data_IF_077540571143
#
_entry.id   IF_077540571143
#
_cell.length_a   1.000
_cell.length_b   1.000
_cell.length_c   1.000
_cell.angle_alpha   90.00
_cell.angle_beta   90.00
_cell.angle_gamma   90.00
#
_symmetry.space_group_name_H-M   'P 1'
#
loop_
_entity.id
_entity.type
_entity.pdbx_description
1 polymer ?
#
# COMPACT_ATOMS: atom_id res chain seq x y z
N UNK A 1 -10.10 39.19 -25.88
CA UNK A 1 -9.08 40.25 -25.72
C UNK A 1 -9.13 39.26 -23.71
N UNK A 2 -8.21 38.59 -23.70
CA UNK A 2 -8.24 37.87 -22.10
C UNK A 2 -7.50 39.55 -21.20
N UNK A 3 -7.59 39.99 -20.72
CA UNK A 3 -7.04 40.81 -19.96
C UNK A 3 -6.39 39.81 -18.75
N UNK A 4 -5.69 39.28 -18.90
CA UNK A 4 -4.70 38.27 -17.82
C UNK A 4 -3.96 39.81 -16.62
N UNK A 5 -4.48 40.20 -16.17
CA UNK A 5 -4.20 41.35 -14.86
C UNK A 5 -3.72 40.24 -13.93
N UNK A 6 -2.52 39.61 -13.91
CA UNK A 6 -2.13 38.75 -12.67
C UNK A 6 -1.55 40.08 -11.87
N UNK A 7 -1.58 40.02 -10.56
CA UNK A 7 -2.01 41.16 -9.38
C UNK A 7 0.39 41.21 -9.68
N UNK A 8 0.61 41.93 -10.21
CA UNK A 8 2.34 41.93 -10.05
C UNK A 8 3.26 41.46 -9.10
N UNK A 9 2.78 41.15 -7.42
CA UNK A 9 2.74 40.50 -6.71
C UNK A 9 2.96 38.95 -7.16
N UNK A 10 1.70 38.30 -7.65
CA UNK A 10 1.92 37.32 -8.04
C UNK A 10 2.60 36.74 -9.35
N UNK A 11 3.17 37.63 -10.41
CA UNK A 11 4.07 37.87 -11.18
C UNK A 11 5.45 37.94 -10.43
N UNK A 12 5.81 38.85 -9.62
CA UNK A 12 7.00 38.43 -9.23
C UNK A 12 7.61 37.76 -8.29
N UNK A 13 6.46 36.92 -7.77
CA UNK A 13 6.90 35.75 -6.83
C UNK A 13 6.86 34.53 -8.03
N UNK A 14 6.63 34.89 -8.92
CA UNK A 14 6.85 33.67 -10.11
C UNK A 14 8.09 33.42 -10.56
N UNK A 15 8.63 34.87 -11.11
CA UNK A 15 9.99 35.14 -11.05
C UNK A 15 10.95 34.60 -10.58
N UNK A 16 10.99 34.91 -8.91
CA UNK A 16 11.65 34.92 -8.46
C UNK A 16 12.01 32.83 -8.09
N UNK A 17 10.44 31.99 -7.80
CA UNK A 17 10.85 31.00 -7.79
C UNK A 17 11.04 30.43 -9.16
N UNK A 18 11.25 30.54 -10.49
CA UNK A 18 11.67 30.72 -11.70
C UNK A 18 13.31 30.40 -11.56
N UNK A 19 13.46 31.70 -11.09
CA UNK A 19 14.78 32.16 -10.92
C UNK A 19 15.70 31.32 -9.80
N UNK A 20 14.81 31.14 -9.06
CA UNK A 20 15.89 29.70 -8.07
C UNK A 20 15.80 28.35 -8.52
N UNK A 21 14.32 28.32 -9.04
CA UNK A 21 14.59 26.90 -10.10
C UNK A 21 15.66 26.52 -10.81
N UNK A 22 15.88 27.54 -11.41
CA UNK A 22 16.73 27.16 -12.63
C UNK A 22 18.30 28.09 -12.56
N UNK A 23 18.48 28.32 -11.53
CA UNK A 23 19.74 28.30 -10.74
C UNK A 23 21.00 27.44 -10.92
N UNK A 24 22.06 27.45 -11.73
CA UNK A 24 22.72 26.35 -11.59
C UNK A 24 23.74 26.26 -10.20
N UNK A 25 23.42 26.96 -9.22
CA UNK A 25 24.33 27.11 -8.09
C UNK A 25 24.02 25.27 -7.20
N UNK A 26 25.45 24.64 -6.95
CA UNK A 26 25.09 23.28 -6.16
C UNK A 26 24.83 23.02 -5.07
N UNK A 27 24.02 23.90 -4.34
CA UNK A 27 23.56 23.59 -3.28
C UNK A 27 21.82 23.18 -3.30
N UNK A 28 21.64 22.31 -2.70
CA UNK A 28 19.69 21.97 -2.68
C UNK A 28 19.43 23.33 -2.25
N UNK A 29 18.02 23.21 -2.67
CA UNK A 29 17.16 24.91 -2.63
C UNK A 29 15.60 23.92 -2.02
N UNK A 30 15.19 24.76 -1.19
CA UNK A 30 13.62 24.21 -0.60
C UNK A 30 13.02 23.70 -2.56
N UNK A 31 13.11 24.18 -3.42
CA UNK A 31 12.81 24.29 -4.40
C UNK A 31 13.02 22.69 -5.23
N UNK A 32 14.28 22.08 -4.60
CA UNK A 32 14.39 20.75 -4.40
C UNK A 32 14.26 19.78 -3.37
N UNK A 33 13.10 19.97 -3.09
CA UNK A 33 12.46 19.44 -1.38
C UNK A 33 13.03 19.80 -0.61
N UNK A 34 14.13 20.10 -0.72
CA UNK A 34 14.88 20.39 0.96
C UNK A 34 13.70 21.63 1.79
N UNK A 35 12.74 21.40 2.07
CA UNK A 35 11.89 22.49 2.67
C UNK A 35 12.09 22.85 4.63
N UNK A 36 13.04 21.71 4.67
CA UNK A 36 13.54 21.67 6.70
C UNK A 36 12.17 20.98 7.38
N UNK A 37 12.51 21.31 8.60
CA UNK A 37 11.31 20.82 9.83
C UNK A 37 9.99 21.03 9.46
N UNK A 38 9.13 20.32 8.91
CA UNK A 38 8.12 20.35 8.51
C UNK A 38 6.91 19.95 9.50
N UNK A 39 7.13 20.60 10.91
CA UNK A 39 6.58 20.95 11.99
C UNK A 39 4.76 20.24 12.40
N UNK A 40 4.36 20.84 11.53
CA UNK A 40 2.85 20.85 11.13
C UNK A 40 2.36 19.52 10.47
N UNK A 41 3.38 18.77 9.75
CA UNK A 41 3.23 17.84 9.08
C UNK A 41 3.26 16.50 10.37
N UNK A 42 4.38 16.90 10.73
CA UNK A 42 4.83 15.99 11.84
C UNK A 42 4.38 15.78 13.26
N UNK A 43 3.64 16.88 13.49
CA UNK A 43 2.65 16.70 14.61
C UNK A 43 1.41 15.91 14.11
N UNK A 44 0.83 16.05 12.75
CA UNK A 44 -0.04 15.16 12.44
C UNK A 44 0.13 13.44 12.44
N UNK A 45 1.12 13.41 11.86
CA UNK A 45 1.89 11.65 12.24
C UNK A 45 2.04 11.55 13.82
N UNK A 46 2.13 12.68 14.55
CA UNK A 46 2.43 11.42 15.93
C UNK A 46 0.83 11.77 16.63
N UNK A 47 0.07 12.45 16.06
CA UNK A 47 -1.78 12.44 16.22
C UNK A 47 -2.39 11.47 15.84
N UNK A 48 -1.96 11.32 14.36
CA UNK A 48 -3.39 10.43 13.28
C UNK A 48 -2.24 9.14 12.89
N UNK A 49 -1.09 9.11 13.13
CA UNK A 49 -0.37 8.35 12.78
C UNK A 49 0.11 8.34 11.59
N UNK A 50 0.55 7.44 11.32
CA UNK A 50 1.12 6.81 9.46
C UNK A 50 0.40 5.45 9.39
N UNK A 51 -0.22 5.57 7.39
CA UNK A 51 0.26 3.85 6.76
C UNK A 51 0.79 3.29 6.42
N UNK A 52 1.69 2.11 6.64
CA UNK A 52 2.49 1.18 5.76
C UNK A 52 2.54 1.93 4.42
N UNK A 53 1.32 2.02 3.19
CA UNK A 53 1.62 2.50 2.30
C UNK A 53 2.53 3.63 1.83
N UNK A 54 2.00 4.91 2.97
CA UNK A 54 2.43 6.28 2.95
C UNK A 54 4.21 5.96 3.18
N UNK A 55 4.30 5.03 4.23
CA UNK A 55 6.04 5.35 4.46
C UNK A 55 6.62 4.33 2.62
N UNK A 56 6.03 3.30 2.15
CA UNK A 56 6.46 3.07 0.95
C UNK A 56 6.61 3.86 0.17
N UNK A 57 5.24 4.51 0.24
CA UNK A 57 5.40 6.03 -1.21
C UNK A 57 6.86 6.73 -0.79
N UNK A 58 7.05 7.43 0.47
CA UNK A 58 8.41 7.73 0.44
C UNK A 58 9.37 7.38 0.28
N UNK A 59 9.78 5.90 0.56
CA UNK A 59 11.19 5.24 0.34
C UNK A 59 11.11 5.01 -1.06
N UNK A 60 9.55 4.48 -1.92
CA UNK A 60 9.85 5.03 -3.19
C UNK A 60 9.99 5.84 -4.32
N UNK A 61 9.95 7.22 -3.63
CA UNK A 61 10.08 8.65 -4.03
C UNK A 61 9.83 9.40 -2.87
N UNK A 62 10.43 10.33 -2.58
CA UNK A 62 9.95 11.38 -0.85
C UNK A 62 9.47 12.54 -1.95
N UNK A 63 9.61 12.90 -3.28
CA UNK A 63 8.44 13.76 -3.89
C UNK A 63 7.34 13.40 -3.95
N UNK A 64 6.96 12.05 -4.46
CA UNK A 64 5.88 11.50 -4.53
C UNK A 64 5.11 11.30 -3.17
N UNK A 65 5.17 11.12 -1.97
CA UNK A 65 4.79 11.28 -0.66
C UNK A 65 4.46 12.83 -0.38
N UNK A 66 5.52 13.57 -0.59
CA UNK A 66 5.37 15.17 -0.49
C UNK A 66 4.23 15.40 -1.27
N UNK A 67 4.30 15.12 -2.54
CA UNK A 67 3.10 15.89 -3.44
C UNK A 67 2.03 15.11 -3.14
N UNK A 68 1.50 14.04 -2.58
CA UNK A 68 -0.14 13.16 -1.80
C UNK A 68 -0.37 13.81 -0.28
N UNK A 69 0.89 13.76 0.39
CA UNK A 69 0.59 13.39 1.83
C UNK A 69 0.96 14.42 2.27
N UNK A 70 1.57 15.37 2.11
CA UNK A 70 1.93 16.82 2.23
C UNK A 70 1.24 17.81 1.71
N UNK A 71 1.32 18.07 0.23
CA UNK A 71 0.42 18.73 -0.23
C UNK A 71 -1.07 18.39 -0.84
N UNK A 72 -1.27 17.20 -0.23
CA UNK A 72 -2.22 16.77 -0.49
C UNK A 72 -2.66 16.90 -2.14
N UNK A 73 -2.21 17.07 -3.05
CA UNK A 73 -2.71 16.96 -4.35
C UNK A 73 -3.89 16.21 -4.66
N UNK A 74 -4.26 16.23 -6.19
CA UNK A 74 -5.29 15.03 -6.25
C UNK A 74 -4.54 15.01 -7.76
N UNK A 75 -3.88 13.60 -8.25
CA UNK A 75 -3.68 13.43 -9.54
C UNK A 75 -4.77 13.94 -10.23
N UNK A 76 -4.53 14.14 -11.33
CA UNK A 76 -4.72 14.79 -12.58
C UNK A 76 -5.69 13.36 -13.60
N UNK A 77 -7.08 13.40 -13.38
CA UNK A 77 -7.71 11.95 -13.71
C UNK A 77 -7.27 12.38 -15.07
N UNK A 78 -6.54 11.37 -16.13
CA UNK A 78 -6.67 11.27 -17.34
C UNK A 78 -8.26 10.91 -17.27
N UNK A 79 -8.73 11.71 -18.47
CA UNK A 79 -9.91 11.41 -18.88
C UNK A 79 -9.94 10.59 -20.32
N UNK A 80 -9.18 9.94 -19.99
CA UNK A 80 -9.53 8.42 -21.13
C UNK A 80 -11.27 7.73 -20.88
N UNK A 81 -11.71 7.88 -21.59
CA UNK A 81 -12.76 7.09 -22.30
C UNK A 81 -12.84 5.64 -20.57
N UNK A 82 -13.71 5.68 -19.86
CA UNK A 82 -13.09 4.73 -18.94
C UNK A 82 -13.99 3.80 -19.78
N UNK A 83 -13.29 2.46 -20.26
CA UNK A 83 -13.78 1.59 -21.13
C UNK A 83 -14.43 0.34 -20.11
N UNK A 84 -13.62 -0.25 -19.22
CA UNK A 84 -13.90 -0.58 -18.06
C UNK A 84 -13.41 -0.17 -16.89
N UNK A 85 -13.33 -0.95 -15.73
CA UNK A 85 -12.76 -0.17 -14.18
C UNK A 85 -11.14 -1.08 -13.97
N UNK A 86 -10.50 0.06 -13.69
CA UNK A 86 -9.08 -0.17 -13.96
C UNK A 86 -8.61 -1.15 -12.78
N UNK A 87 -7.43 -1.84 -12.64
CA UNK A 87 -6.93 -2.59 -11.83
C UNK A 87 -7.43 -2.48 -10.45
N UNK A 88 -7.23 -1.33 -10.06
CA UNK A 88 -7.41 -0.66 -8.19
C UNK A 88 -8.66 -0.92 -8.31
N UNK A 89 -9.79 -0.09 -8.89
CA UNK A 89 -11.37 -0.61 -8.66
C UNK A 89 -11.63 -1.96 -9.43
N UNK A 90 -11.19 -2.72 -9.45
CA UNK A 90 -10.90 -4.69 -9.51
C UNK A 90 -10.66 -5.08 -8.62
N UNK A 91 -9.73 -5.03 -8.28
CA UNK A 91 -9.02 -5.50 -6.44
C UNK A 91 -9.78 -4.69 -5.67
N UNK A 92 -10.53 -3.62 -5.40
CA UNK A 92 -11.74 -3.21 -4.26
C UNK A 92 -12.93 -3.78 -4.38
N UNK A 93 -13.22 -4.46 -5.44
CA UNK A 93 -14.77 -5.09 -5.79
C UNK A 93 -13.80 -6.60 -5.28
N UNK A 94 -12.60 -7.43 -5.69
CA UNK A 94 -12.36 -8.10 -4.94
C UNK A 94 -12.43 -8.62 -3.53
N UNK A 95 -11.53 -7.46 -3.19
CA UNK A 95 -11.71 -7.24 -1.36
C UNK A 95 -13.04 -7.19 -1.15
N UNK A 96 -14.22 -6.67 -1.43
CA UNK A 96 -15.05 -6.28 -1.58
C UNK A 96 -15.77 -7.62 -1.38
N UNK A 97 -15.91 -8.69 -2.14
CA UNK A 97 -17.02 -9.80 -2.46
C UNK A 97 -16.05 -11.00 -1.27
N UNK A 98 -14.75 -11.28 -1.30
CA UNK A 98 -14.06 -12.08 -0.53
C UNK A 98 -14.52 -11.87 1.04
N UNK A 99 -13.96 -10.27 1.68
CA UNK A 99 -15.32 -10.09 2.67
C UNK A 99 -16.54 -10.40 2.97
N UNK A 100 -17.29 -10.19 2.01
CA UNK A 100 -18.60 -10.10 1.96
C UNK A 100 -18.75 -11.52 2.70
N UNK A 101 -17.99 -12.90 1.32
CA UNK A 101 -17.98 -13.90 1.61
C UNK A 101 -17.35 -14.50 2.76
N UNK A 102 -16.66 -14.11 3.62
CA UNK A 102 -16.28 -14.92 4.84
C UNK A 102 -16.66 -14.25 5.79
N UNK A 103 -17.05 -13.05 5.85
CA UNK A 103 -18.26 -12.12 7.11
C UNK A 103 -19.47 -12.95 7.05
N UNK A 104 -20.18 -13.77 6.05
CA UNK A 104 -21.09 -14.69 5.60
C UNK A 104 -20.69 -16.03 6.71
N UNK A 105 -19.69 -16.31 6.27
CA UNK A 105 -19.20 -17.87 6.78
C UNK A 105 -19.09 -17.89 8.42
N UNK A 106 -18.52 -16.89 8.61
CA UNK A 106 -18.14 -16.63 10.30
C UNK A 106 -19.34 -16.28 10.90
N UNK A 107 -20.70 -15.23 10.32
CA UNK A 107 -21.92 -15.33 10.76
C UNK A 107 -22.74 -16.23 11.17
N UNK A 108 -22.75 -17.29 10.11
CA UNK A 108 -23.65 -18.33 9.86
C UNK A 108 -22.98 -20.03 10.74
N UNK A 109 -21.61 -18.98 11.63
CA UNK A 109 -21.19 -20.15 12.28
C UNK A 109 -20.35 -21.50 11.14
N UNK A 110 -20.61 -21.24 10.30
CA UNK A 110 -20.06 -22.20 9.41
C UNK A 110 -18.11 -22.89 9.06
N UNK A 111 -18.47 -24.26 9.64
CA UNK A 111 -16.77 -24.01 9.12
C UNK A 111 -16.02 -24.45 7.99
N UNK A 112 -15.35 -23.46 7.61
CA UNK A 112 -14.23 -24.53 6.22
C UNK A 112 -14.70 -25.71 6.07
N UNK A 113 -14.99 -26.29 7.04
CA UNK A 113 -14.70 -28.28 6.24
C UNK A 113 -16.04 -28.31 6.18
N UNK A 114 -16.86 -27.36 6.35
CA UNK A 114 -18.66 -27.89 6.31
C UNK A 114 -18.71 -27.28 5.25
N UNK A 115 -17.88 -26.48 4.43
CA UNK A 115 -18.82 -25.57 2.98
C UNK A 115 -18.75 -26.40 1.50
N UNK A 116 -19.64 -26.74 1.47
CA UNK A 116 -19.76 -27.49 0.11
C UNK A 116 -19.44 -26.83 -1.26
N UNK A 117 -19.13 -27.45 -2.16
CA UNK A 117 -18.60 -26.68 -3.31
C UNK A 117 -19.59 -26.05 -4.01
N UNK A 118 -21.46 -26.89 -3.94
CA UNK A 118 -22.07 -25.91 -4.51
C UNK A 118 -22.77 -24.59 -3.44
N UNK A 119 -22.92 -24.70 -2.13
CA UNK A 119 -22.88 -23.98 -1.12
C UNK A 119 -21.65 -22.09 -1.63
N UNK A 120 -20.35 -22.95 -2.06
CA UNK A 120 -19.42 -21.76 -2.47
C UNK A 120 -20.02 -21.14 -3.26
N UNK A 121 -20.22 -21.55 -4.44
CA UNK A 121 -20.57 -20.91 -5.56
C UNK A 121 -22.16 -20.16 -5.89
N UNK A 122 -23.15 -20.55 -4.61
CA UNK A 122 -24.36 -19.89 -4.60
C UNK A 122 -24.05 -18.87 -3.90
N UNK A 123 -23.51 -18.92 -2.83
CA UNK A 123 -23.44 -17.72 -1.48
C UNK A 123 -21.97 -16.47 -2.54
N UNK A 124 -21.24 -16.80 -3.51
CA UNK A 124 -20.38 -16.27 -4.08
C UNK A 124 -21.07 -15.25 -4.90
N UNK A 125 -22.23 -16.35 -6.09
CA UNK A 125 -22.68 -15.24 -6.98
C UNK A 125 -23.40 -14.34 -6.31
N UNK A 126 -24.24 -14.54 -5.33
CA UNK A 126 -25.03 -13.70 -3.96
C UNK A 126 -24.46 -12.38 -4.17
N UNK A 127 -23.26 -12.93 -3.15
CA UNK A 127 -22.66 -11.45 -2.62
C UNK A 127 -21.77 -10.38 -3.72
N UNK A 128 -21.11 -11.40 -5.07
CA UNK A 128 -20.88 -10.95 -5.81
C UNK A 128 -21.67 -9.90 -6.92
N UNK A 129 -22.72 -10.49 -6.82
CA UNK A 129 -24.07 -9.64 -7.77
C UNK A 129 -24.69 -8.29 -6.50
N UNK A 130 -24.16 -8.27 -5.13
CA UNK A 130 -24.40 -7.21 -4.04
C UNK A 130 -23.14 -5.83 -4.78
N UNK A 131 -22.20 -6.84 -4.59
CA UNK A 131 -21.08 -5.99 -4.48
C UNK A 131 -20.83 -5.05 -5.89
N UNK A 132 -21.02 -5.72 -7.07
CA UNK A 132 -21.19 -5.15 -8.15
C UNK A 132 -22.29 -4.12 -8.52
N UNK A 133 -23.52 -4.63 -8.24
CA UNK A 133 -24.65 -3.72 -7.91
C UNK A 133 -24.31 -2.34 -7.41
N UNK A 134 -23.67 -2.47 -6.15
CA UNK A 134 -23.20 -0.81 -5.28
C UNK A 134 -22.54 -0.28 -6.30
N UNK A 135 -21.18 -1.03 -7.05
CA UNK A 135 -20.23 -0.53 -7.69
C UNK A 135 -21.10 0.29 -8.83
N UNK A 136 -21.37 -0.29 -9.55
CA UNK A 136 -22.47 0.13 -10.33
C UNK A 136 -23.23 1.55 -10.25
N UNK A 137 -23.79 1.72 -9.05
CA UNK A 137 -24.54 3.04 -8.29
C UNK A 137 -23.33 4.34 -8.22
N UNK A 138 -22.06 3.84 -7.58
CA UNK A 138 -21.39 4.87 -7.28
C UNK A 138 -20.16 5.37 -8.51
N UNK A 139 -19.85 4.29 -9.48
CA UNK A 139 -18.34 4.60 -9.86
C UNK A 139 -18.95 4.20 -12.24
N UNK A 140 -18.43 4.89 -12.68
CA UNK A 140 -18.30 4.43 -14.42
C UNK A 140 -18.04 3.46 -14.40
N UNK A 141 -18.75 2.46 -15.11
CA UNK A 141 -18.35 1.02 -15.36
C UNK A 141 -17.66 0.88 -16.48
N UNK A 142 -18.18 2.06 -17.89
CA UNK A 142 -17.68 1.97 -18.93
C UNK A 142 -19.17 1.52 -19.93
N UNK A 143 -18.23 0.23 -20.97
CA UNK A 143 -19.42 -0.37 -21.67
C UNK A 143 -19.92 -1.00 -21.72
N UNK A 144 -21.47 -1.53 -21.59
CA UNK A 144 -21.93 -2.67 -20.21
C UNK A 144 -21.59 -4.31 -20.79
N UNK A 145 -21.29 -4.32 -22.09
CA UNK A 145 -20.60 -5.91 -22.12
C UNK A 145 -19.21 -5.80 -22.07
N UNK A 146 -18.22 -5.09 -22.12
CA UNK A 146 -17.05 -5.31 -21.18
C UNK A 146 -17.31 -5.10 -19.75
N UNK A 147 -17.98 -4.29 -19.09
CA UNK A 147 -18.16 -4.63 -17.97
C UNK A 147 -18.83 -6.26 -17.49
N UNK A 148 -19.96 -6.77 -18.11
CA UNK A 148 -20.38 -8.01 -17.91
C UNK A 148 -19.24 -9.01 -17.86
N UNK A 149 -18.04 -9.00 -18.96
CA UNK A 149 -16.73 -9.54 -19.15
C UNK A 149 -15.82 -9.54 -18.08
N UNK A 150 -15.94 -8.28 -16.84
CA UNK A 150 -15.11 -7.78 -15.71
C UNK A 150 -15.71 -8.77 -15.00
N UNK A 151 -17.43 -8.89 -14.31
CA UNK A 151 -17.73 -9.25 -13.79
C UNK A 151 -17.82 -10.69 -13.53
N UNK A 152 -18.00 -11.57 -15.07
CA UNK A 152 -17.44 -12.79 -14.93
C UNK A 152 -16.25 -13.50 -14.52
N UNK A 153 -15.42 -12.61 -15.10
CA UNK A 153 -13.55 -13.03 -14.81
C UNK A 153 -13.91 -12.59 -13.42
N UNK A 154 -14.22 -11.97 -12.76
CA UNK A 154 -13.79 -11.39 -11.25
C UNK A 154 -14.49 -12.34 -10.52
N UNK A 155 -15.88 -13.05 -10.88
CA UNK A 155 -16.10 -14.23 -10.17
C UNK A 155 -15.73 -15.60 -10.05
N UNK A 156 -15.45 -16.11 -11.37
CA UNK A 156 -14.31 -17.08 -11.56
C UNK A 156 -12.76 -16.69 -11.18
N UNK A 157 -12.26 -16.28 -10.66
CA UNK A 157 -11.36 -15.61 -10.30
C UNK A 157 -11.49 -16.06 -8.97
N UNK A 158 -12.44 -15.46 -8.01
CA UNK A 158 -13.33 -15.62 -6.85
C UNK A 158 -13.10 -16.60 -5.79
N UNK A 159 -13.59 -17.30 -6.84
CA UNK A 159 -14.44 -18.84 -6.95
C UNK A 159 -13.06 -19.34 -6.87
N UNK A 160 -12.22 -18.94 -7.86
CA UNK A 160 -11.19 -20.20 -7.39
C UNK A 160 -10.09 -20.17 -6.63
N UNK A 161 -10.35 -18.66 -6.27
CA UNK A 161 -9.95 -18.56 -5.03
C UNK A 161 -10.36 -18.89 -3.16
N UNK A 162 -11.65 -18.58 -3.14
CA UNK A 162 -12.20 -19.43 -1.96
C UNK A 162 -12.23 -20.47 -2.24
N UNK A 163 -12.12 -21.41 -3.02
CA UNK A 163 -12.38 -22.86 -3.24
C UNK A 163 -10.46 -23.25 -2.78
N UNK A 164 -9.47 -22.63 -3.59
CA UNK A 164 -8.20 -23.20 -2.71
C UNK A 164 -8.06 -22.49 -1.12
N UNK A 165 -8.69 -21.14 -0.99
CA UNK A 165 -8.27 -21.06 0.62
C UNK A 165 -9.00 -21.42 1.67
N UNK A 166 -10.45 -22.20 1.07
CA UNK A 166 -10.77 -23.04 2.31
C UNK A 166 -10.34 -24.20 2.15
N UNK A 167 -9.67 -25.32 1.14
CA UNK A 167 -9.09 -26.14 1.41
C UNK A 167 -7.69 -25.79 2.34
N UNK A 168 -7.04 -24.61 1.96
CA UNK A 168 -5.94 -24.21 3.11
C UNK A 168 -6.43 -24.48 4.80
N UNK A 169 -7.89 -23.50 4.83
CA UNK A 169 -7.85 -23.26 5.99
C UNK A 169 -8.56 -24.50 6.73
N UNK A 170 -9.22 -25.57 5.71
CA UNK A 170 -9.25 -26.92 6.73
C UNK A 170 -7.83 -27.88 6.93
N UNK A 171 -6.83 -27.81 6.16
CA UNK A 171 -5.74 -28.23 6.00
C UNK A 171 -4.71 -27.82 7.62
N UNK A 172 -5.03 -26.26 7.41
CA UNK A 172 -3.96 -25.51 8.97
C UNK A 172 -5.03 -25.25 10.32
N UNK A 173 -6.20 -25.54 10.07
CA UNK A 173 -6.92 -25.28 11.12
C UNK A 173 -7.30 -24.02 11.54
N UNK A 174 -7.00 -23.07 10.63
CA UNK A 174 -7.40 -21.72 11.04
C UNK A 174 -8.81 -21.31 10.74
N UNK A 175 -9.47 -20.11 11.36
CA UNK A 175 -10.41 -19.63 11.00
C UNK A 175 -10.40 -18.40 10.51
N UNK A 176 -10.74 -17.75 9.86
CA UNK A 176 -11.31 -16.30 9.26
C UNK A 176 -12.44 -15.90 10.53
N UNK A 177 -12.22 -14.56 11.40
CA UNK A 177 -12.92 -14.76 12.43
C UNK A 177 -13.21 -12.93 12.01
N UNK A 178 -12.02 -11.91 11.84
CA UNK A 178 -11.96 -10.86 12.05
C UNK A 178 -11.98 -10.21 10.64
N UNK A 179 -12.40 -8.90 9.74
CA UNK A 179 -12.39 -8.71 8.65
C UNK A 179 -12.55 -7.09 8.64
N UNK A 180 -11.58 -6.55 7.79
CA UNK A 180 -11.54 -4.55 7.96
C UNK A 180 -11.47 -4.44 8.80
N UNK A 181 -10.44 -4.45 9.80
CA UNK A 181 -10.27 -4.40 11.33
C UNK A 181 -8.99 -3.15 11.08
N UNK A 182 -9.67 -1.42 11.67
CA UNK A 182 -8.54 -0.70 11.87
C UNK A 182 -7.73 -1.40 13.78
N UNK A 183 -6.61 -0.99 12.32
CA UNK A 183 -5.05 -1.45 14.10
C UNK A 183 -4.07 -0.12 14.11
N UNK A 184 -3.99 -0.25 15.09
CA UNK A 184 -2.33 0.60 15.27
C UNK A 184 -1.64 -0.57 16.29
N UNK A 185 -0.14 -0.15 15.67
CA UNK A 185 0.87 -0.67 16.17
C UNK A 185 1.76 0.42 16.25
N UNK A 186 3.17 0.01 16.92
CA UNK A 186 4.15 1.07 17.32
C UNK A 186 5.27 0.01 17.44
N UNK A 187 6.86 0.55 16.82
CA UNK A 187 8.40 -0.24 16.56
C UNK A 187 8.32 0.42 18.25
N UNK A 188 7.65 1.59 18.84
CA UNK A 188 7.78 1.69 19.90
C UNK A 188 9.55 2.28 20.69
N UNK A 189 10.23 1.46 21.69
CA UNK A 189 11.34 1.73 22.01
C UNK A 189 12.77 1.51 20.71
N UNK A 190 12.23 0.61 19.61
CA UNK A 190 13.14 0.29 18.70
C UNK A 190 13.83 1.40 17.78
N UNK A 191 12.51 2.20 17.66
CA UNK A 191 12.77 3.48 17.29
C UNK A 191 13.32 4.64 18.57
N UNK A 192 14.61 5.48 17.77
CA UNK A 192 14.45 6.55 18.55
C UNK A 192 13.54 7.69 19.15
N UNK A 193 13.63 8.28 19.91
CA UNK A 193 13.30 9.98 19.79
C UNK A 193 12.92 10.63 19.29
N UNK A 194 11.96 11.61 18.11
CA UNK A 194 10.51 11.03 18.92
C UNK A 194 9.75 10.41 17.99
N UNK A 195 10.59 9.29 17.29
CA UNK A 195 9.89 8.45 16.22
C UNK A 195 9.10 7.69 16.67
N UNK A 196 9.84 6.99 18.03
CA UNK A 196 9.25 6.29 18.50
C UNK A 196 7.41 6.39 18.98
N UNK A 197 7.08 7.92 19.03
CA UNK A 197 5.82 7.88 19.14
C UNK A 197 4.90 8.10 17.98
N UNK A 198 5.60 7.82 17.01
CA UNK A 198 4.51 7.87 15.67
C UNK A 198 3.93 6.54 15.65
N UNK A 199 2.78 6.42 15.72
CA UNK A 199 1.54 5.33 15.59
C UNK A 199 1.69 4.65 14.09
N UNK A 200 1.48 4.27 13.77
CA UNK A 200 1.77 3.19 12.61
C UNK A 200 -0.15 2.62 12.75
N UNK A 201 -0.74 3.08 11.91
CA UNK A 201 -2.19 2.60 11.22
C UNK A 201 -2.60 2.21 10.32
N UNK A 202 -3.20 1.14 10.59
CA UNK A 202 -3.81 -0.02 8.97
C UNK A 202 -4.91 -0.67 9.07
N UNK A 203 -5.04 -1.07 8.31
CA UNK A 203 -6.50 -1.70 8.44
C UNK A 203 -6.32 -3.36 7.54
N UNK A 204 -6.00 -4.39 8.65
CA UNK A 204 -6.34 -5.66 7.96
C UNK A 204 -7.59 -6.20 7.61
N UNK A 205 -7.25 -6.84 6.27
CA UNK A 205 -8.44 -7.48 5.16
C UNK A 205 -9.06 -8.27 6.03
N UNK A 206 -8.32 -9.22 6.89
CA UNK A 206 -8.79 -10.78 7.02
C UNK A 206 -7.93 -11.27 8.16
N UNK A 207 -8.03 -11.26 9.60
CA UNK A 207 -7.37 -12.05 10.74
C UNK A 207 -8.54 -13.45 10.55
N UNK A 208 -6.88 -14.17 10.42
CA UNK A 208 -7.43 -16.24 10.54
C UNK A 208 -7.18 -16.28 12.22
N UNK A 209 -7.89 -17.30 12.86
CA UNK A 209 -7.25 -17.75 14.19
C UNK A 209 -7.46 -18.89 14.32
N UNK A 210 -6.17 -19.69 15.11
CA UNK A 210 -5.94 -20.84 14.83
C UNK A 210 -5.76 -20.92 16.61
N UNK A 211 -6.18 -22.12 17.64
CA UNK A 211 -6.43 -22.01 18.98
C UNK A 211 -5.54 -23.35 19.42
N UNK A 212 -4.68 -23.07 19.41
CA UNK A 212 -3.92 -24.56 20.28
C UNK A 212 -2.96 -24.47 21.80
N UNK A 213 -3.80 -25.37 22.64
CA UNK A 213 -3.47 -25.39 23.77
C UNK A 213 -3.53 -24.06 24.63
N UNK A 214 -4.80 -23.94 24.46
CA UNK A 214 -5.59 -22.28 24.73
C UNK A 214 -5.18 -21.07 24.26
N UNK A 215 -4.19 -21.24 23.74
CA UNK A 215 -2.97 -19.64 23.54
C UNK A 215 -3.73 -20.07 21.90
N UNK A 216 -4.10 -17.99 21.41
CA UNK A 216 -4.46 -18.08 20.04
C UNK A 216 -3.14 -17.40 18.97
N UNK A 217 -3.24 -18.09 18.26
CA UNK A 217 -2.25 -18.39 17.13
C UNK A 217 -3.04 -16.87 15.74
N UNK A 218 -2.34 -16.19 15.49
CA UNK A 218 -2.77 -15.11 14.24
C UNK A 218 -2.27 -14.90 13.35
N UNK A 219 -2.70 -15.16 12.06
CA UNK A 219 -2.38 -14.86 10.72
C UNK A 219 -3.34 -13.82 10.20
N UNK A 220 -2.31 -13.27 9.61
CA UNK A 220 -2.57 -11.72 9.16
C UNK A 220 -2.73 -11.96 7.60
N UNK A 221 -4.29 -11.69 7.09
CA UNK A 221 -4.27 -12.12 5.26
C UNK A 221 -4.38 -10.83 4.81
N UNK A 222 -3.76 -9.93 3.80
CA UNK A 222 -4.27 -8.79 3.25
C UNK A 222 -4.28 -9.79 1.60
N UNK A 223 -5.12 -9.26 0.69
CA UNK A 223 -5.39 -9.53 -0.61
C UNK A 223 -4.79 -8.25 -1.61
N UNK A 224 -4.03 -9.04 -2.36
CA UNK A 224 -3.26 -8.05 -3.62
C UNK A 224 -4.05 -8.87 -4.66
N UNK A 225 -4.66 -8.15 -5.85
CA UNK A 225 -5.32 -7.61 -7.02
C UNK A 225 -3.94 -7.28 -8.00
N UNK A 226 -3.74 -8.05 -9.11
CA UNK A 226 -2.75 -7.83 -10.19
C UNK A 226 -2.97 -7.88 -11.55
N UNK A 227 -2.79 -7.55 -12.80
CA UNK A 227 -3.21 -8.38 -13.87
C UNK A 227 -1.28 -8.12 -14.84
N UNK A 228 -0.14 -8.27 -14.07
CA UNK A 228 0.89 -8.24 -13.90
C UNK A 228 1.11 -9.75 -15.06
N UNK A 229 1.85 -9.99 -15.67
CA UNK A 229 2.44 -11.98 -16.67
C UNK A 229 3.08 -12.26 -15.40
N UNK A 230 3.82 -11.75 -14.47
CA UNK A 230 4.22 -12.56 -13.08
C UNK A 230 4.09 -11.97 -12.27
N UNK A 231 5.13 -12.59 -10.79
CA UNK A 231 5.64 -11.77 -9.64
C UNK A 231 6.69 -10.84 -9.99
N UNK A 232 6.65 -9.94 -9.54
CA UNK A 232 7.94 -8.88 -8.96
C UNK A 232 8.76 -9.77 -8.08
N UNK A 233 10.09 -9.26 -8.28
CA UNK A 233 10.87 -9.86 -7.32
C UNK A 233 10.64 -9.66 -5.25
N UNK A 234 10.42 -8.23 -5.52
CA UNK A 234 9.58 -7.67 -3.97
C UNK A 234 8.50 -8.26 -4.00
N UNK A 235 7.64 -9.09 -4.19
CA UNK A 235 6.75 -9.88 -3.76
C UNK A 235 6.72 -11.39 -3.51
N UNK A 236 7.90 -11.94 -4.16
CA UNK A 236 8.30 -13.43 -3.20
C UNK A 236 9.35 -13.21 -2.40
N UNK A 237 10.09 -12.10 -1.84
CA UNK A 237 10.64 -12.01 -0.84
C UNK A 237 10.29 -11.18 0.09
N UNK A 238 9.79 -11.18 0.94
CA UNK A 238 8.81 -10.07 1.87
C UNK A 238 9.26 -9.01 2.89
N UNK A 239 10.66 -10.22 3.29
CA UNK A 239 11.46 -9.81 4.14
C UNK A 239 12.49 -8.66 3.25
N UNK A 240 13.14 -9.35 2.58
CA UNK A 240 13.87 -8.12 1.79
C UNK A 240 13.26 -7.11 1.12
N UNK A 241 11.91 -7.44 1.09
CA UNK A 241 11.66 -6.27 -0.07
C UNK A 241 11.02 -4.95 1.14
N UNK A 242 10.85 -5.71 2.59
CA UNK A 242 10.44 -4.38 3.68
C UNK A 242 11.76 -3.65 3.96
N UNK A 243 13.37 -4.50 3.87
CA UNK A 243 14.04 -3.90 4.03
C UNK A 243 14.23 -3.08 3.48
N UNK A 244 14.18 -2.83 2.27
CA UNK A 244 14.31 -2.05 1.10
C UNK A 244 13.23 -1.03 1.17
N UNK A 245 11.78 -1.10 2.09
CA UNK A 245 11.32 0.01 1.88
C UNK A 245 10.38 -0.14 0.73
N UNK A 246 10.05 -1.30 0.64
CA UNK A 246 9.00 -1.92 -0.73
C UNK A 246 7.62 -2.09 -0.48
N UNK A 247 7.80 -2.86 0.44
CA UNK A 247 6.59 -4.24 1.18
C UNK A 247 6.94 -3.96 2.73
N UNK A 248 6.52 -2.81 3.54
CA UNK A 248 6.56 -2.51 4.93
C UNK A 248 4.83 -2.64 5.30
N UNK A 249 3.84 -3.30 4.34
CA UNK A 249 2.76 -4.08 5.00
C UNK A 249 3.03 -5.10 6.33
N UNK A 250 3.15 -6.08 5.83
CA UNK A 250 3.90 -7.32 6.16
C UNK A 250 4.18 -7.47 7.46
N UNK A 251 5.70 -6.67 7.92
CA UNK A 251 6.14 -6.30 9.13
C UNK A 251 5.55 -5.27 9.84
N UNK A 252 4.37 -4.07 9.30
CA UNK A 252 3.39 -3.75 10.13
C UNK A 252 2.55 -4.21 10.69
N UNK A 253 1.95 -5.25 10.13
CA UNK A 253 0.81 -5.94 10.81
C UNK A 253 1.25 -6.54 11.41
N UNK A 254 2.22 -7.44 11.11
CA UNK A 254 2.79 -8.53 12.66
C UNK A 254 2.49 -7.94 14.24
N UNK A 255 3.44 -6.20 14.30
CA UNK A 255 3.65 -5.87 15.18
C UNK A 255 2.03 -5.09 15.75
N UNK A 256 0.99 -5.19 14.79
CA UNK A 256 -0.28 -4.71 15.20
C UNK A 256 -1.48 -6.44 15.68
N UNK A 257 -0.51 -7.51 15.21
CA UNK A 257 -1.47 -8.88 15.44
C UNK A 257 -1.59 -8.78 16.76
N UNK A 258 -0.40 -8.49 17.54
CA UNK A 258 -0.32 -9.14 18.90
C UNK A 258 -1.54 -8.97 19.99
N UNK A 259 -2.95 -7.32 19.21
CA UNK A 259 -3.60 -6.96 20.28
C UNK A 259 -4.33 -7.12 19.26
N UNK A 260 -4.52 -7.63 18.00
CA UNK A 260 -5.76 -7.73 17.82
C UNK A 260 -6.73 -8.27 18.49
N UNK A 261 -6.60 -9.35 18.77
CA UNK A 261 -7.92 -9.80 19.32
C UNK A 261 -8.80 -8.94 21.17
N UNK A 262 -8.58 -8.12 21.30
CA UNK A 262 -8.60 -7.56 22.08
C UNK A 262 -8.74 -8.15 23.65
N UNK A 263 -9.42 -9.14 23.78
CA UNK A 263 -9.55 -9.43 25.05
C UNK A 263 -8.73 -11.08 25.78
N UNK A 264 -7.93 -11.19 24.46
CA UNK A 264 -6.79 -11.99 24.68
C UNK A 264 -5.62 -11.93 23.88
N UNK A 265 -4.50 -12.38 24.84
CA UNK A 265 -3.08 -12.05 23.69
C UNK A 265 -2.59 -12.74 22.55
N UNK A 266 -2.91 -12.37 21.34
CA UNK A 266 -2.38 -13.25 19.87
C UNK A 266 -0.49 -13.74 20.15
N UNK A 267 -0.27 -14.78 19.54
CA UNK A 267 0.55 -15.08 19.07
C UNK A 267 0.71 -15.00 17.53
N UNK A 268 1.24 -13.69 16.43
CA UNK A 268 1.31 -14.04 15.71
C UNK A 268 2.13 -14.76 14.83
N UNK A 269 1.56 -15.53 14.10
CA UNK A 269 2.33 -16.64 13.41
C UNK A 269 2.68 -16.02 11.73
N UNK A 270 2.21 -15.63 11.04
CA UNK A 270 2.58 -14.70 9.99
C UNK A 270 1.52 -13.54 9.48
N UNK A 271 1.92 -12.79 8.52
CA UNK A 271 1.57 -11.39 7.66
C UNK A 271 1.43 -12.54 6.26
N UNK A 272 0.67 -12.62 5.61
CA UNK A 272 0.76 -12.88 4.24
C UNK A 272 -0.11 -12.18 3.51
N UNK A 273 0.56 -12.01 2.10
CA UNK A 273 -0.20 -11.76 0.97
C UNK A 273 -0.35 -12.68 0.06
N UNK A 274 -2.26 -12.45 -0.20
CA UNK A 274 -3.15 -13.62 -1.00
C UNK A 274 -3.00 -12.81 -2.15
N UNK A 275 -2.46 -13.38 -3.79
CA UNK A 275 -2.11 -12.86 -4.36
C UNK A 275 -3.94 -13.24 -5.17
N UNK A 276 -4.27 -12.06 -6.04
CA UNK A 276 -5.41 -12.63 -7.19
C UNK A 276 -5.09 -12.05 -8.46
N UNK A 277 -3.79 -12.99 -9.37
CA UNK A 277 -3.04 -12.63 -10.63
C UNK A 277 -3.38 -13.68 -11.28
N UNK A 278 -4.54 -13.47 -12.12
CA UNK A 278 -5.34 -14.26 -13.41
C UNK A 278 -3.99 -14.69 -14.62
N UNK A 279 -3.44 -13.95 -14.33
CA UNK A 279 -1.94 -14.03 -15.30
C UNK A 279 -0.70 -14.64 -15.19
N UNK A 280 -0.58 -14.98 -13.85
CA UNK A 280 0.64 -15.48 -13.34
C UNK A 280 0.21 -16.92 -13.66
N UNK A 281 1.96 -17.49 -14.36
CA UNK A 281 1.99 -18.97 -14.64
C UNK A 281 2.06 -20.07 -13.66
N UNK A 282 1.80 -19.69 -12.66
CA UNK A 282 1.73 -20.60 -11.11
C UNK A 282 0.63 -20.63 -10.54
N UNK A 283 -0.30 -20.72 -11.74
CA UNK A 283 -1.50 -20.21 -11.07
C UNK A 283 -2.29 -18.90 -10.40
N UNK A 284 -3.88 -18.89 -10.53
CA UNK A 284 -4.01 -17.50 -10.11
C UNK A 284 -4.20 -16.96 -8.89
N UNK A 285 -3.60 -17.49 -8.40
CA UNK A 285 -3.86 -17.96 -6.71
C UNK A 285 -2.21 -17.96 -5.88
N UNK A 286 -1.73 -16.77 -5.67
CA UNK A 286 -0.25 -17.35 -4.97
C UNK A 286 -0.34 -16.62 -3.28
N UNK A 287 0.26 -17.42 -2.33
CA UNK A 287 0.33 -16.94 -1.05
C UNK A 287 1.73 -16.59 -0.96
N UNK A 288 2.50 -15.65 -0.55
CA UNK A 288 3.56 -15.16 -0.02
C UNK A 288 3.58 -14.53 1.56
N UNK A 289 4.24 -15.28 2.58
CA UNK A 289 3.94 -14.84 4.20
C UNK A 289 5.40 -13.83 4.07
N UNK A 290 5.35 -13.85 5.56
CA UNK A 290 6.28 -13.07 6.53
C UNK A 290 6.18 -13.24 7.87
N UNK A 291 6.90 -13.98 8.55
CA UNK A 291 6.74 -14.69 10.07
C UNK A 291 7.23 -13.67 11.43
N UNK A 292 8.28 -13.03 10.72
CA UNK A 292 9.37 -12.25 11.24
C UNK A 292 9.13 -10.69 11.07
N UNK A 293 9.15 -10.16 12.21
CA UNK A 293 9.03 -8.62 12.02
C UNK A 293 10.70 -8.15 11.65
N UNK A 294 10.31 -6.98 11.14
CA UNK A 294 11.87 -6.55 10.42
C UNK A 294 11.58 -5.02 9.56
N UNK A 295 12.42 -4.53 9.23
CA UNK A 295 12.55 -2.93 8.49
C UNK A 295 12.41 -2.03 9.73
N UNK A 296 12.58 -1.83 10.82
CA UNK A 296 12.66 -0.90 11.66
C UNK A 296 13.90 0.22 11.21
N UNK A 297 14.57 -0.20 11.01
CA UNK A 297 15.60 0.66 10.28
C UNK A 297 15.39 1.48 9.09
N UNK A 298 14.92 0.80 8.51
CA UNK A 298 13.94 1.33 7.02
C UNK A 298 12.76 2.38 7.43
N UNK A 299 11.84 2.22 8.43
CA UNK A 299 11.35 3.32 8.92
C UNK A 299 11.87 4.28 9.41
N UNK A 300 12.76 3.91 10.43
CA UNK A 300 13.61 4.90 10.98
C UNK A 300 14.08 6.11 9.79
N UNK A 301 14.57 5.76 8.82
CA UNK A 301 15.33 6.50 7.50
C UNK A 301 13.90 7.03 7.31
N UNK A 302 13.20 6.72 7.06
CA UNK A 302 11.64 7.21 6.14
C UNK A 302 11.24 8.44 7.34
N UNK A 303 11.20 7.99 8.30
CA UNK A 303 10.43 8.89 9.71
C UNK A 303 11.43 10.15 9.68
N UNK A 304 12.70 10.02 9.88
CA UNK A 304 13.70 10.94 10.18
C UNK A 304 13.72 11.77 8.56
N UNK A 305 13.72 11.32 7.28
CA UNK A 305 13.36 11.87 6.06
C UNK A 305 12.32 13.29 6.01
N UNK A 306 10.94 12.30 6.27
CA UNK A 306 9.89 13.04 6.59
C UNK A 306 9.76 14.19 7.50
N UNK A 307 10.83 13.88 8.69
CA UNK A 307 10.67 15.01 9.74
C UNK A 307 11.31 16.43 9.73
N UNK A 308 12.82 15.46 8.77
CA UNK A 308 13.65 16.88 8.33
C UNK A 308 13.39 17.36 6.75
N UNK A 309 11.86 17.18 6.32
CA UNK A 309 11.41 17.80 4.98
C UNK A 309 12.32 17.23 3.94
N UNK A 310 12.85 16.39 3.65
CA UNK A 310 13.81 15.58 2.94
C UNK A 310 13.03 15.42 1.67
N UNK A 311 11.83 16.04 0.92
CA UNK A 311 11.33 15.81 -0.22
C UNK A 311 11.71 15.73 -1.82
N UNK A 312 12.90 15.02 -1.61
CA UNK A 312 13.36 15.13 -2.75
C UNK A 312 13.10 14.32 -3.94
N UNK A 313 13.38 14.61 -5.63
CA UNK A 313 13.17 13.64 -6.51
C UNK A 313 14.68 12.43 -6.39
N UNK A 314 13.76 11.75 -6.55
CA UNK A 314 14.45 10.25 -6.58
C UNK A 314 13.91 9.31 -8.06
N UNK A 315 14.71 9.35 -9.09
CA UNK A 315 14.38 8.61 -9.99
C UNK A 315 14.50 7.39 -9.96
N UNK A 316 13.86 6.36 -10.95
CA UNK A 316 13.27 5.20 -11.21
C UNK A 316 12.40 4.76 -12.38
N UNK A 317 12.18 2.98 -11.84
CA UNK A 317 11.50 2.64 -13.03
C UNK A 317 10.04 2.93 -12.91
N UNK A 318 9.64 3.76 -11.72
CA UNK A 318 7.75 3.95 -11.61
C UNK A 318 7.57 5.53 -12.07
N UNK A 319 8.82 5.86 -12.61
CA UNK A 319 8.39 7.18 -13.27
C UNK A 319 7.31 7.60 -14.21
N UNK A 320 7.75 6.73 -14.90
CA UNK A 320 6.65 6.78 -16.32
C UNK A 320 5.46 6.53 -16.07
N UNK A 321 4.63 6.07 -14.80
CA UNK A 321 3.24 5.62 -14.29
C UNK A 321 3.29 6.47 -13.46
N UNK A 322 4.11 7.60 -13.08
CA UNK A 322 3.98 8.14 -12.02
C UNK A 322 2.57 9.04 -11.96
N UNK A 323 1.90 9.32 -11.39
CA UNK A 323 -0.03 10.26 -11.03
C UNK A 323 0.95 11.51 -10.94
N UNK A 324 2.38 11.85 -9.99
CA UNK A 324 2.48 13.25 -10.18
C UNK A 324 3.39 13.53 -11.12
N UNK A 325 3.53 13.05 -12.34
CA UNK A 325 4.86 13.37 -13.44
C UNK A 325 4.41 15.05 -13.85
N UNK A 326 2.93 15.14 -14.03
CA UNK A 326 2.85 16.46 -14.85
C UNK A 326 3.74 17.65 -13.41
N UNK A 327 4.05 17.62 -12.22
CA UNK A 327 4.30 18.27 -11.40
C UNK A 327 5.70 18.17 -11.21
N UNK A 328 6.40 17.20 -11.71
CA UNK A 328 7.71 16.30 -11.29
C UNK A 328 8.86 17.35 -12.03
N UNK A 329 9.85 17.75 -11.93
CA UNK A 329 11.18 17.97 -11.81
C UNK A 329 12.19 17.05 -12.46
N UNK A 330 11.83 16.04 -12.48
CA UNK A 330 12.80 15.01 -12.75
C UNK A 330 13.82 15.29 -14.00
N UNK A 331 13.27 15.78 -15.05
CA UNK A 331 13.68 15.81 -16.56
C UNK A 331 14.34 17.63 -16.48
N UNK A 332 13.97 18.38 -15.56
CA UNK A 332 14.45 19.85 -15.51
C UNK A 332 15.88 19.18 -14.84
N UNK A 333 17.19 20.11 -16.29
CA UNK A 333 18.73 19.82 -16.42
C UNK A 333 19.10 20.48 -14.75
N UNK A 334 19.06 22.01 -14.14
CA UNK A 334 19.16 22.32 -12.91
C UNK A 334 19.06 21.87 -11.51
N UNK A 335 17.64 21.27 -11.28
CA UNK A 335 16.90 20.15 -11.30
C UNK A 335 18.28 18.66 -10.44
N UNK A 336 18.12 18.45 -11.74
CA UNK A 336 19.08 17.23 -11.62
C UNK A 336 20.53 17.04 -11.63
N UNK A 337 20.82 18.15 -11.65
CA UNK A 337 22.69 18.80 -11.21
C UNK A 337 22.85 18.82 -9.69
N UNK A 338 21.89 19.29 -9.61
CA UNK A 338 21.97 19.78 -8.03
C UNK A 338 21.43 18.44 -7.07
N UNK A 339 20.98 17.44 -7.77
CA UNK A 339 20.42 16.14 -7.24
C UNK A 339 21.80 15.20 -7.20
N UNK A 340 22.56 15.20 -7.98
CA UNK A 340 23.32 14.43 -8.09
C UNK A 340 23.98 13.81 -7.18
N UNK A 341 24.87 14.87 -6.26
CA UNK A 341 25.48 14.40 -5.16
C UNK A 341 25.13 15.18 -3.92
N UNK A 342 23.65 14.89 -3.86
CA UNK A 342 22.73 14.88 -2.87
C UNK A 342 23.06 13.60 -1.82
N UNK A 343 23.46 13.22 -0.39
CA UNK A 343 23.60 12.28 0.39
C UNK A 343 22.61 12.19 0.88
N UNK A 344 21.12 12.62 1.08
CA UNK A 344 20.26 12.05 1.34
C UNK A 344 19.10 11.00 0.71
N UNK A 345 19.76 11.24 -0.53
CA UNK A 345 19.34 10.51 -1.74
C UNK A 345 20.47 9.05 -1.64
N UNK A 346 21.24 9.53 -1.71
CA UNK A 346 22.52 8.05 -1.46
C UNK A 346 21.99 6.94 0.03
N UNK A 347 21.42 7.71 0.72
CA UNK A 347 21.08 6.93 1.86
C UNK A 347 19.69 6.24 1.71
N UNK A 348 18.64 6.58 0.64
CA UNK A 348 17.64 6.18 0.28
C UNK A 348 18.49 4.51 -0.93
N UNK A 349 18.97 4.85 -1.73
CA UNK A 349 19.84 4.24 -2.72
C UNK A 349 20.50 3.01 -1.83
N UNK A 350 20.94 3.37 -0.81
CA UNK A 350 21.75 2.07 0.05
C UNK A 350 20.76 0.98 0.67
N UNK A 351 19.46 1.72 0.94
CA UNK A 351 18.46 1.09 1.44
C UNK A 351 17.91 -0.13 0.48
N UNK A 352 17.49 0.10 -0.54
CA UNK A 352 18.08 -0.17 -2.19
C UNK A 352 18.60 -1.58 -2.14
N UNK A 353 19.90 -1.66 -1.39
CA UNK A 353 20.67 -2.28 -1.96
C UNK A 353 20.50 -3.29 -0.69
N UNK A 354 20.34 -3.18 0.55
CA UNK A 354 19.97 -3.90 1.55
C UNK A 354 19.28 -5.94 1.35
N UNK A 355 20.03 -6.36 1.65
CA UNK A 355 19.34 -8.10 1.56
C UNK A 355 18.87 -8.72 2.90
N UNK A 356 17.96 -9.37 3.25
CA UNK A 356 17.91 -10.13 4.34
C UNK A 356 18.61 -11.37 3.92
N UNK A 357 19.34 -11.59 5.35
CA UNK A 357 20.81 -12.80 5.57
C UNK A 357 22.19 -12.07 5.82
N UNK A 358 22.31 -11.15 4.98
CA UNK A 358 23.64 -10.38 5.32
C UNK A 358 23.76 -9.66 6.51
N UNK A 359 24.17 -10.47 7.98
CA UNK A 359 25.01 -9.81 8.47
C UNK A 359 26.38 -9.11 8.08
N UNK A 360 26.68 -8.20 8.86
CA UNK A 360 28.13 -7.69 8.89
C UNK A 360 29.15 -8.87 8.41
#
# INVERSE_FOLDING_TARGET
MLRLHQPPELFAHGLTAISAIDSMKPALTPHDGMVGVARAHWRLLERHGVSPTALERYAQCPFKYFAEKVLRLEPLKTPDSILVPDARARGTLCHAILRAFYERLYQRNVQPADVASADVERWLDEVAAVAFAKFEAEEPVGYPLLWSLVKEDLTCLVRTFVENDLQELRASGYRPILFEVAVTGSFGTTLPDPLNHVPIRGRLDRVDVRREDGQAHVRIVDYKYTESSGPKLEDRDLATAALRGKRLQPPLYLLAATGVLKEEPAVPDEAAFYFLAPYWPNGPVVRTGLATVCGEGTVRVVLEGIRHGRFFILPGEYCDYCEFSSACRRTHHPTKWRQRDNPEKRILEALRQQKAGGGP
#
